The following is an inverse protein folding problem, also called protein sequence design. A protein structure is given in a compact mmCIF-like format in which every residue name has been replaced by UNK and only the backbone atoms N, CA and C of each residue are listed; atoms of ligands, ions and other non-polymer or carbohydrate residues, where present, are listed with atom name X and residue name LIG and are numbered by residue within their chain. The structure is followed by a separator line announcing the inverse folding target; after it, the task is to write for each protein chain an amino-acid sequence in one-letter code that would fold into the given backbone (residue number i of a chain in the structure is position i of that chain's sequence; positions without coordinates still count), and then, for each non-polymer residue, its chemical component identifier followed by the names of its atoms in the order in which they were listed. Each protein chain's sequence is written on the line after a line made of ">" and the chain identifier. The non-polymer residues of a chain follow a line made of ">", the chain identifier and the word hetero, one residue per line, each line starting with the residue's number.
data_IF_055093500622
#
_entry.id   IF_055093500622
#
_cell.length_a   1.000
_cell.length_b   1.000
_cell.length_c   1.000
_cell.angle_alpha   90.00
_cell.angle_beta   90.00
_cell.angle_gamma   90.00
#
_symmetry.space_group_name_H-M   'P 1'
#
loop_
_entity.id
_entity.type
_entity.pdbx_description
1 polymer ?
#
# COMPACT_ATOMS: atom_id res chain seq x y z
N UNK A 1 0.84 -0.39 -9.77
CA UNK A 1 0.34 0.36 -10.62
C UNK A 1 0.71 1.85 -10.06
N UNK A 2 1.34 2.96 -11.23
CA UNK A 2 2.26 4.29 -11.38
C UNK A 2 0.89 5.29 -11.51
N UNK A 3 0.70 6.22 -10.63
CA UNK A 3 0.22 7.31 -11.94
C UNK A 3 0.58 8.05 -12.70
N UNK A 4 1.94 7.33 -13.31
CA UNK A 4 3.01 8.12 -14.21
C UNK A 4 3.89 8.56 -13.29
N UNK A 5 5.16 9.36 -13.84
CA UNK A 5 6.33 10.22 -13.65
C UNK A 5 6.39 10.33 -11.83
N UNK A 6 5.22 10.75 -11.72
CA UNK A 6 4.57 11.79 -10.03
C UNK A 6 3.50 11.27 -9.57
N UNK A 7 3.47 11.50 -8.99
CA UNK A 7 2.08 11.29 -7.77
C UNK A 7 1.89 12.74 -7.50
N UNK A 8 0.28 13.29 -7.52
CA UNK A 8 -0.21 14.68 -7.23
C UNK A 8 -1.19 14.89 -6.04
N UNK A 9 -1.67 15.46 -5.63
CA UNK A 9 -2.45 15.96 -4.60
C UNK A 9 -3.84 15.47 -4.57
N UNK A 10 -4.15 15.97 -6.51
CA UNK A 10 -5.23 15.88 -6.90
C UNK A 10 -5.48 14.17 -7.44
N UNK A 11 -4.87 13.08 -6.97
CA UNK A 11 -4.84 12.02 -7.32
C UNK A 11 -4.74 11.49 -5.94
N UNK A 12 -3.66 11.84 -5.34
CA UNK A 12 -3.73 10.94 -3.61
C UNK A 12 -3.57 11.95 -3.06
N UNK A 13 -4.14 11.44 -1.86
CA UNK A 13 -4.16 11.77 -0.34
C UNK A 13 -2.72 12.25 0.39
N UNK A 14 -1.53 13.58 0.50
CA UNK A 14 -0.51 13.03 1.02
C UNK A 14 -0.49 14.76 1.62
N UNK A 15 0.74 14.92 2.17
CA UNK A 15 1.51 15.93 2.02
C UNK A 15 1.62 16.69 1.24
N UNK A 16 1.02 17.39 0.46
CA UNK A 16 1.51 18.49 -0.39
C UNK A 16 2.38 19.09 -0.69
N UNK A 17 3.14 19.54 0.80
CA UNK A 17 3.78 20.88 0.79
C UNK A 17 5.51 20.00 0.31
N UNK A 18 5.40 18.62 0.39
CA UNK A 18 6.48 17.33 0.10
C UNK A 18 6.31 16.62 -0.88
N UNK A 19 6.19 17.19 -2.22
CA UNK A 19 5.92 16.38 -3.48
C UNK A 19 7.35 15.52 -3.88
N UNK A 20 6.97 14.39 -4.31
CA UNK A 20 7.81 13.57 -4.98
C UNK A 20 8.48 13.62 -5.79
N UNK A 21 10.14 13.50 -6.48
CA UNK A 21 10.81 13.74 -7.74
C UNK A 21 10.65 15.01 -8.46
N UNK A 22 10.38 16.25 -7.64
CA UNK A 22 10.80 17.48 -7.43
C UNK A 22 9.36 18.10 -8.47
N UNK A 23 8.11 17.40 -7.59
CA UNK A 23 6.77 18.02 -8.24
C UNK A 23 6.56 19.18 -7.66
N UNK A 24 5.59 19.86 -7.80
CA UNK A 24 5.37 20.71 -7.85
C UNK A 24 4.53 20.68 -6.27
N UNK A 25 4.37 21.83 -5.34
CA UNK A 25 3.24 21.61 -4.06
C UNK A 25 2.08 21.90 -4.16
N UNK A 26 1.63 21.20 -3.88
CA UNK A 26 0.28 21.16 -3.86
C UNK A 26 -0.76 20.67 -2.46
N UNK A 27 -2.14 20.57 -2.48
CA UNK A 27 -2.72 20.87 -1.66
C UNK A 27 -2.52 19.68 -0.14
N UNK A 28 -2.19 20.04 0.95
CA UNK A 28 -2.24 19.09 2.18
C UNK A 28 -3.66 19.00 2.97
N UNK A 29 -3.97 18.35 2.84
CA UNK A 29 -5.26 18.05 3.38
C UNK A 29 -5.45 18.10 4.97
N UNK A 30 -4.15 17.62 5.66
CA UNK A 30 -4.11 16.93 6.89
C UNK A 30 -5.30 16.29 7.82
N UNK A 31 -6.07 15.71 7.08
CA UNK A 31 -7.14 14.46 7.18
C UNK A 31 -7.10 13.24 6.19
N UNK A 32 -7.50 12.53 6.83
CA UNK A 32 -8.35 11.11 5.75
C UNK A 32 -9.74 11.84 5.10
N UNK A 33 -9.19 11.55 3.80
CA UNK A 33 -10.99 12.05 3.06
C UNK A 33 -11.66 10.87 3.14
N UNK A 34 -12.81 10.54 2.38
CA UNK A 34 -13.72 9.26 2.06
C UNK A 34 -12.96 8.59 1.04
N UNK A 35 -13.13 7.40 1.12
CA UNK A 35 -12.72 6.17 0.12
C UNK A 35 -12.47 6.74 -1.44
N UNK A 36 -14.05 7.35 -1.85
CA UNK A 36 -13.97 7.19 -3.06
C UNK A 36 -14.10 9.32 -3.98
N UNK A 37 -13.55 9.56 -2.49
CA UNK A 37 -13.09 11.38 -2.68
C UNK A 37 -11.88 11.60 -4.14
N UNK A 38 -10.93 11.09 -3.95
CA UNK A 38 -10.11 10.98 -5.45
C UNK A 38 -10.59 10.03 -6.70
N UNK A 39 -9.48 10.45 -7.67
CA UNK A 39 -9.77 8.88 -8.71
C UNK A 39 -9.31 8.43 -8.56
N UNK A 40 -9.43 6.78 -8.61
CA UNK A 40 -9.34 5.28 -8.85
C UNK A 40 -7.99 5.26 -10.13
N UNK A 41 -7.43 4.25 -9.81
CA UNK A 41 -6.34 3.81 -10.48
C UNK A 41 -7.04 2.77 -11.95
N UNK A 42 -6.26 2.56 -12.59
CA UNK A 42 -6.55 1.44 -13.91
C UNK A 42 -7.57 0.73 -13.62
N UNK A 43 -7.32 -0.20 -12.42
CA UNK A 43 -8.05 -1.64 -11.57
C UNK A 43 -9.25 -1.39 -10.99
N UNK A 44 -9.86 0.04 -10.84
CA UNK A 44 -10.77 0.81 -10.54
C UNK A 44 -10.77 0.76 -8.52
N UNK A 45 -9.53 0.59 -7.98
CA UNK A 45 -9.19 0.94 -6.91
C UNK A 45 -8.88 2.34 -6.41
N UNK A 46 -9.51 2.30 -5.65
CA UNK A 46 -9.72 3.91 -4.55
C UNK A 46 -8.37 4.18 -3.38
N UNK A 47 -7.76 4.64 -3.58
CA UNK A 47 -7.01 5.38 -2.31
C UNK A 47 -5.60 4.38 -1.67
N UNK A 48 -5.33 3.48 -3.10
CA UNK A 48 -4.29 2.57 -2.61
C UNK A 48 -2.86 3.41 -2.73
N UNK A 49 -3.02 4.87 -2.93
CA UNK A 49 -1.68 5.99 -2.38
C UNK A 49 -2.11 6.55 -2.08
N UNK A 50 -1.79 7.12 -0.47
CA UNK A 50 -2.08 7.90 0.23
C UNK A 50 -3.20 7.62 1.46
N UNK A 51 -3.42 8.62 1.85
CA UNK A 51 -5.15 8.64 2.87
C UNK A 51 -4.68 7.51 3.80
N UNK A 52 -4.59 6.35 4.03
CA UNK A 52 -4.09 5.39 5.31
C UNK A 52 -2.85 4.60 4.87
N UNK A 53 -2.16 4.53 5.53
CA UNK A 53 -1.08 2.95 5.24
C UNK A 53 -2.20 2.14 5.51
N UNK A 54 -1.91 0.99 4.48
CA UNK A 54 -2.58 -0.05 4.59
C UNK A 54 -2.03 -1.75 5.43
N UNK A 55 -2.40 -2.18 5.94
CA UNK A 55 -1.88 -3.33 7.00
C UNK A 55 -2.13 -4.58 5.86
N UNK A 56 -0.97 -5.03 5.57
CA UNK A 56 -1.21 -6.16 5.03
C UNK A 56 -0.60 -8.04 5.72
N UNK A 57 -1.42 -8.82 5.56
CA UNK A 57 -0.99 -10.34 6.43
C UNK A 57 0.73 -10.52 6.73
N UNK A 58 1.68 -10.19 5.66
CA UNK A 58 2.99 -10.51 5.56
C UNK A 58 3.97 -10.18 6.86
N UNK A 59 4.57 -10.76 7.24
CA UNK A 59 5.88 -10.08 8.15
C UNK A 59 6.46 -9.30 7.33
N UNK A 60 6.87 -8.52 8.26
CA UNK A 60 8.42 -7.31 7.33
C UNK A 60 9.28 -8.63 7.77
N UNK A 61 9.91 -8.37 6.44
CA UNK A 61 11.28 -8.46 5.83
C UNK A 61 12.29 -8.27 4.64
N UNK A 62 12.62 -9.08 4.00
CA UNK A 62 13.79 -9.44 2.60
C UNK A 62 12.33 -9.51 1.86
N UNK A 63 12.76 -8.92 0.43
CA UNK A 63 11.67 -9.75 -0.64
C UNK A 63 12.65 -10.92 -1.05
N UNK A 64 12.61 -12.22 -1.08
CA UNK A 64 13.25 -13.03 -2.02
C UNK A 64 13.96 -12.86 -2.85
N UNK A 65 15.10 -12.99 -3.50
CA UNK A 65 15.40 -12.98 -4.20
C UNK A 65 15.26 -13.89 -5.93
N UNK A 66 15.20 -13.12 -6.82
CA UNK A 66 14.87 -13.82 -7.87
C UNK A 66 13.22 -13.43 -8.10
N UNK A 67 12.74 -14.45 -9.04
CA UNK A 67 11.21 -14.41 -9.00
C UNK A 67 10.48 -15.98 -8.32
N UNK A 68 9.37 -15.01 -7.51
CA UNK A 68 8.90 -15.68 -6.99
C UNK A 68 7.10 -16.06 -7.36
N UNK A 69 7.28 -16.76 -7.32
CA UNK A 69 5.10 -17.15 -7.34
C UNK A 69 4.52 -16.99 -6.00
N UNK A 70 3.40 -16.04 -5.86
CA UNK A 70 3.01 -15.93 -4.35
C UNK A 70 3.70 -15.99 -3.38
N UNK A 71 4.55 -14.57 -3.24
CA UNK A 71 5.13 -14.82 -1.93
C UNK A 71 4.73 -14.34 -0.67
N UNK A 72 4.71 -15.34 -0.08
CA UNK A 72 4.17 -14.90 1.26
C UNK A 72 4.55 -13.95 2.78
N UNK A 73 5.75 -14.08 2.15
CA UNK A 73 7.10 -13.05 3.65
C UNK A 73 7.51 -14.06 3.99
N UNK A 74 8.26 -13.64 5.18
CA UNK A 74 9.04 -14.93 6.09
C UNK A 74 8.02 -14.77 7.22
N UNK A 75 7.96 -16.58 7.18
CA UNK A 75 6.84 -17.35 8.31
C UNK A 75 6.99 -16.40 9.60
N UNK A 76 8.05 -15.80 9.98
CA UNK A 76 7.66 -15.05 11.50
C UNK A 76 8.24 -13.57 11.52
N UNK A 77 8.13 -12.99 12.43
CA UNK A 77 8.63 -11.44 12.73
C UNK A 77 8.17 -10.71 13.56
N UNK A 78 8.67 -9.46 13.72
CA UNK A 78 7.97 -8.54 14.55
C UNK A 78 6.69 -7.15 14.59
N UNK A 79 7.03 -7.11 13.35
CA UNK A 79 6.39 -6.31 12.44
C UNK A 79 5.44 -6.77 11.24
N UNK A 80 4.06 -6.47 11.05
CA UNK A 80 3.24 -6.68 9.27
C UNK A 80 3.83 -5.64 8.95
N UNK A 81 3.56 -5.95 7.66
CA UNK A 81 4.14 -4.98 6.30
C UNK A 81 2.51 -3.80 6.05
N UNK A 82 2.92 -2.56 6.05
CA UNK A 82 2.13 -1.50 5.63
C UNK A 82 2.72 -1.12 4.27
N UNK A 83 1.44 -0.61 3.43
CA UNK A 83 1.54 -0.18 1.90
C UNK A 83 1.17 1.22 1.94
N UNK A 84 1.39 1.72 1.30
CA UNK A 84 0.20 3.26 0.49
C UNK A 84 0.79 4.10 1.13
N UNK A 85 1.63 4.69 2.16
CA UNK A 85 1.42 5.97 2.71
C UNK A 85 0.01 6.27 3.43
N UNK A 86 0.37 7.30 3.97
CA UNK A 86 -1.01 8.69 4.60
C UNK A 86 -1.08 9.32 3.97
N UNK A 87 -2.57 10.10 4.95
CA UNK A 87 -2.49 11.83 4.17
C UNK A 87 -1.30 12.76 5.26
N UNK A 88 -0.68 12.01 5.61
CA UNK A 88 0.51 12.92 6.46
C UNK A 88 1.96 12.94 5.84
N UNK A 89 2.03 11.67 5.46
CA UNK A 89 3.16 11.14 4.54
C UNK A 89 4.17 12.51 3.41
N UNK A 90 5.04 12.10 3.12
CA UNK A 90 5.42 12.94 2.25
C UNK A 90 4.79 12.44 0.48
N UNK A 91 5.38 12.67 -0.90
CA UNK A 91 5.43 12.24 -1.54
C UNK A 91 5.99 10.75 -2.58
N UNK A 92 7.09 10.59 -1.65
CA UNK A 92 8.05 9.55 -1.73
C UNK A 92 7.35 8.30 -1.52
N UNK A 93 6.74 8.26 0.03
CA UNK A 93 6.27 7.24 0.83
C UNK A 93 4.82 6.79 0.07
N UNK A 94 4.04 7.95 -0.41
CA UNK A 94 2.52 7.48 -1.00
C UNK A 94 3.44 6.64 -2.37
N UNK A 95 4.42 6.28 -2.48
CA UNK A 95 4.25 5.28 -4.00
C UNK A 95 3.79 3.99 -3.70
N UNK A 96 3.67 3.19 -4.89
CA UNK A 96 3.34 1.56 -4.84
C UNK A 96 4.47 0.74 -4.44
N UNK A 97 6.22 1.11 -4.51
CA UNK A 97 6.73 0.44 -4.34
C UNK A 97 7.42 0.78 -2.62
N UNK A 98 6.61 1.88 -1.92
CA UNK A 98 7.18 2.09 -0.79
C UNK A 98 6.30 1.01 0.17
N UNK A 99 7.01 0.30 1.12
CA UNK A 99 6.53 -0.31 2.81
C UNK A 99 7.60 0.29 3.51
N UNK A 100 6.97 -0.20 4.87
CA UNK A 100 7.31 -0.35 6.06
C UNK A 100 6.52 -1.39 7.12
N UNK A 101 7.14 -1.45 8.38
CA UNK A 101 6.62 -2.30 9.18
C UNK A 101 6.60 -1.53 10.20
N UNK A 102 5.22 -2.09 11.18
CA UNK A 102 5.04 -1.68 12.51
C UNK A 102 4.47 -2.62 13.27
N UNK A 103 4.68 -2.78 14.35
CA UNK A 103 4.12 -4.03 15.37
C UNK A 103 2.52 -4.19 15.07
N UNK A 104 2.28 -5.58 15.22
CA UNK A 104 0.74 -5.53 15.12
C UNK A 104 0.04 -5.20 16.14
N UNK A 105 0.18 -4.94 16.92
CA UNK A 105 -0.52 -4.40 18.02
C UNK A 105 -0.95 -2.43 18.19
N UNK A 106 -0.11 -1.98 17.14
CA UNK A 106 0.41 -0.46 17.17
C UNK A 106 -1.29 -0.29 16.18
N UNK A 107 -1.89 0.76 16.71
CA UNK A 107 -2.96 1.85 15.99
C UNK A 107 -2.61 3.35 15.93
N UNK A 108 -2.80 3.86 15.25
CA UNK A 108 -2.19 5.71 14.79
C UNK A 108 -3.78 5.71 13.27
N UNK A 109 -4.10 6.92 13.63
CA UNK A 109 -5.18 7.62 13.25
C UNK A 109 -5.31 7.58 11.29
N UNK A 110 -4.01 7.36 11.10
CA UNK A 110 -3.47 7.23 9.38
C UNK A 110 -3.13 5.91 9.47
N UNK A 111 -3.75 5.00 10.23
CA UNK A 111 -3.33 3.24 10.01
C UNK A 111 -4.41 2.58 9.57
N UNK A 112 -5.48 1.85 8.76
CA UNK A 112 -6.60 1.43 7.99
C UNK A 112 -5.79 0.38 7.20
N UNK A 113 -6.96 -0.62 6.45
CA UNK A 113 -6.67 -1.98 5.84
C UNK A 113 -7.78 -1.96 4.50
N UNK A 114 -7.17 -2.97 3.54
CA UNK A 114 -8.70 -3.41 2.73
C UNK A 114 -8.61 -4.69 2.81
N UNK A 115 -9.53 -5.32 2.55
CA UNK A 115 -9.97 -6.62 2.15
C UNK A 115 -9.54 -7.25 0.86
N UNK A 116 -8.65 -8.60 0.52
CA UNK A 116 -8.78 -8.96 -0.36
C UNK A 116 -9.19 -10.53 -0.23
N UNK A 117 -9.80 -11.14 -1.05
CA UNK A 117 -9.97 -12.64 -1.17
C UNK A 117 -9.25 -13.24 -0.97
N UNK A 118 -8.42 -14.08 -0.01
CA UNK A 118 -7.58 -15.51 -0.34
C UNK A 118 -8.19 -16.71 -0.67
N UNK A 119 -6.99 -17.09 -1.33
CA UNK A 119 -7.60 -18.69 -2.11
C UNK A 119 -8.56 -19.54 -1.26
N UNK A 120 -9.65 -19.90 -2.20
CA UNK A 120 -10.24 -20.65 -1.45
C UNK A 120 -10.16 -21.64 -1.34
N UNK A 121 -10.58 -21.98 0.17
CA UNK A 121 -10.21 -22.93 1.11
C UNK A 121 -10.75 -24.14 0.63
N UNK A 122 -10.19 -25.48 -0.24
CA UNK A 122 -10.64 -26.23 -0.91
C UNK A 122 -10.23 -26.18 -2.41
N UNK A 123 -9.63 -26.12 -3.74
CA UNK A 123 -9.66 -26.99 -3.99
C UNK A 123 -8.02 -27.38 -4.34
N UNK A 124 -7.36 -28.45 -4.00
CA UNK A 124 -6.34 -29.01 -4.30
C UNK A 124 -6.08 -28.98 -5.49
N UNK A 125 -4.79 -28.65 -6.33
CA UNK A 125 -4.53 -28.51 -7.46
C UNK A 125 -4.42 -30.43 -7.66
N UNK A 126 -5.02 -30.82 -8.61
CA UNK A 126 -4.74 -32.19 -8.73
C UNK A 126 -3.24 -32.16 -9.44
N UNK A 127 -2.31 -33.05 -8.78
CA UNK A 127 -1.43 -32.72 -9.49
C UNK A 127 -1.33 -33.46 -10.76
N UNK A 128 -0.72 -33.23 -12.23
CA UNK A 128 -0.62 -33.51 -13.13
C UNK A 128 0.49 -34.34 -13.19
N UNK A 129 -0.11 -35.58 -12.82
CA UNK A 129 0.65 -36.72 -13.31
C UNK A 129 0.95 -37.48 -14.74
N UNK A 130 2.14 -37.39 -15.10
CA UNK A 130 2.93 -37.96 -16.48
C UNK A 130 3.96 -37.46 -17.00
#
# INVERSE_FOLDING_TARGET
>A
FAFGANITPERVNYDGNHPYAGGEKGLYREKTVPVRALPCNGWGLYQMHGNVWEWCRDWFGDYPAGEAMDPAGPEQGQSRVLRGGSWIDDGRRARSACHSGNMPGFRYDDFGFRLALGPAAGRQAAAAGK
#
